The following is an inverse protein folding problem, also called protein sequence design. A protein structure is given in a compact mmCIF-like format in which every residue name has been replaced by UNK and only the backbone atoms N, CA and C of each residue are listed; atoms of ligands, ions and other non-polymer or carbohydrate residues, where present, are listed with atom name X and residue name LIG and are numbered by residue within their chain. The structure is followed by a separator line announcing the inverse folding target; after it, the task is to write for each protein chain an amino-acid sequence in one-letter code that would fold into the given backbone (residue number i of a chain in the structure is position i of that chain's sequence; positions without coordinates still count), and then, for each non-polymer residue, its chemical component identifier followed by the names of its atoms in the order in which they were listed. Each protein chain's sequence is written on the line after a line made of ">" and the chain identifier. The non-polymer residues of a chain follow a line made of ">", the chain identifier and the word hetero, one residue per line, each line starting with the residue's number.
data_IF_579452144744
#
_entry.id   IF_579452144744
#
_cell.length_a   1.000
_cell.length_b   1.000
_cell.length_c   1.000
_cell.angle_alpha   90.00
_cell.angle_beta   90.00
_cell.angle_gamma   90.00
#
_symmetry.space_group_name_H-M   'P 1'
#
loop_
_entity.id
_entity.type
_entity.pdbx_description
1 polymer ?
#
# COMPACT_ATOMS: atom_id res chain seq x y z
N UNK A 1 5.69 -1.88 87.65
CA UNK A 1 5.90 -2.76 86.67
C UNK A 1 4.64 -2.50 85.55
N UNK A 2 3.55 -2.19 86.04
CA UNK A 2 2.38 -1.29 84.97
C UNK A 2 2.97 -0.77 83.96
N UNK A 3 3.62 0.48 84.13
CA UNK A 3 3.34 1.77 83.19
C UNK A 3 4.72 1.24 82.01
N UNK A 4 5.45 0.51 82.35
CA UNK A 4 6.31 0.01 81.74
C UNK A 4 5.92 -1.58 79.81
N UNK A 5 4.65 -2.00 80.74
CA UNK A 5 4.11 -2.27 79.43
C UNK A 5 3.72 -1.79 78.66
N UNK A 6 2.96 -0.55 79.35
CA UNK A 6 1.83 0.11 78.14
C UNK A 6 2.74 0.97 77.00
N UNK A 7 4.20 1.28 77.77
CA UNK A 7 4.88 2.11 76.44
C UNK A 7 5.64 0.67 75.83
N UNK A 8 5.60 -0.33 75.90
CA UNK A 8 5.94 -1.08 75.13
C UNK A 8 4.66 -1.42 73.96
N UNK A 9 3.81 -1.68 73.90
CA UNK A 9 2.56 -1.93 73.32
C UNK A 9 2.24 -0.79 72.31
N UNK A 10 2.71 0.22 72.44
CA UNK A 10 2.45 1.52 71.63
C UNK A 10 3.69 1.49 70.62
N UNK A 11 4.66 1.19 70.53
CA UNK A 11 6.01 1.33 70.08
C UNK A 11 5.42 0.11 68.87
N UNK A 12 4.79 -1.09 69.18
CA UNK A 12 4.96 -1.95 67.95
C UNK A 12 3.91 -1.35 67.21
N UNK A 13 2.49 -0.66 67.52
CA UNK A 13 1.56 -0.15 66.98
C UNK A 13 1.93 0.87 65.78
N UNK A 14 3.07 1.85 66.23
CA UNK A 14 3.61 2.88 65.21
C UNK A 14 4.31 2.32 63.63
N UNK A 15 5.08 0.99 64.21
CA UNK A 15 6.29 0.23 63.30
C UNK A 15 5.36 -0.46 62.08
N UNK A 16 3.96 -0.75 62.71
CA UNK A 16 2.93 -1.37 61.33
C UNK A 16 2.07 -0.08 60.44
N UNK A 17 1.89 0.91 61.04
CA UNK A 17 1.06 1.79 60.12
C UNK A 17 2.08 2.54 59.28
N UNK A 18 3.33 2.66 59.43
CA UNK A 18 3.81 3.58 58.63
C UNK A 18 4.33 2.48 57.34
N UNK A 19 4.69 0.88 57.90
CA UNK A 19 5.23 -0.25 56.95
C UNK A 19 3.80 -0.55 55.67
N UNK A 20 3.02 -0.26 56.08
CA UNK A 20 1.54 -0.24 54.87
C UNK A 20 1.64 1.00 53.94
N UNK A 21 1.79 1.72 54.50
CA UNK A 21 1.73 2.89 53.70
C UNK A 21 2.85 3.62 52.74
N UNK A 22 3.92 2.98 53.05
CA UNK A 22 4.88 2.96 52.30
C UNK A 22 5.09 1.83 51.31
N UNK A 23 4.15 0.63 51.51
CA UNK A 23 3.94 -0.68 50.08
C UNK A 23 3.21 -0.51 49.29
N UNK A 24 2.09 0.97 49.84
CA UNK A 24 0.94 1.46 48.87
C UNK A 24 1.52 2.81 47.93
N UNK A 25 2.73 3.26 48.62
CA UNK A 25 3.16 4.39 48.14
C UNK A 25 4.08 4.02 46.94
N UNK A 26 4.64 2.70 46.98
CA UNK A 26 5.68 1.92 46.25
C UNK A 26 4.90 1.44 44.83
N UNK A 27 3.22 0.76 45.48
CA UNK A 27 2.78 0.21 44.18
C UNK A 27 2.55 1.04 43.30
N UNK A 28 1.93 2.33 44.20
CA UNK A 28 1.50 3.42 42.99
C UNK A 28 2.42 4.24 41.86
N UNK A 29 3.79 4.23 42.71
CA UNK A 29 4.65 4.82 41.87
C UNK A 29 5.14 3.22 40.56
N UNK A 30 5.02 2.01 41.22
CA UNK A 30 4.96 1.31 40.22
C UNK A 30 4.40 1.09 38.59
N UNK A 31 2.91 0.81 39.50
CA UNK A 31 2.06 1.45 38.04
C UNK A 31 1.98 2.51 37.49
N UNK A 32 2.51 3.80 38.06
CA UNK A 32 3.06 4.99 37.09
C UNK A 32 3.75 4.78 36.21
N UNK A 33 5.30 4.06 36.77
CA UNK A 33 5.76 3.87 36.24
C UNK A 33 5.63 3.24 34.78
N UNK A 34 4.99 1.86 35.26
CA UNK A 34 4.78 0.57 33.97
C UNK A 34 3.13 1.39 33.52
N UNK A 35 2.65 2.03 33.71
CA UNK A 35 1.46 3.16 32.80
C UNK A 35 2.69 4.06 31.64
N UNK A 36 3.23 4.58 32.24
CA UNK A 36 4.38 5.40 31.48
C UNK A 36 5.39 4.48 30.51
N UNK A 37 5.97 3.34 31.00
CA UNK A 37 6.61 2.61 30.17
C UNK A 37 5.52 2.16 28.84
N UNK A 38 3.87 1.75 29.10
CA UNK A 38 3.83 1.29 28.11
C UNK A 38 3.20 2.31 27.28
N UNK A 39 3.26 3.97 27.39
CA UNK A 39 3.05 4.76 26.25
C UNK A 39 4.66 4.96 25.82
N UNK A 40 5.67 4.68 25.92
CA UNK A 40 6.77 5.01 25.29
C UNK A 40 6.84 3.66 24.08
N UNK A 41 6.11 2.50 24.46
CA UNK A 41 6.00 1.29 23.68
C UNK A 41 5.07 1.48 22.35
N UNK A 42 4.45 2.87 22.29
CA UNK A 42 3.25 3.47 21.00
C UNK A 42 4.79 3.83 20.08
N UNK A 43 5.82 2.95 19.38
CA UNK A 43 6.35 3.24 18.54
C UNK A 43 5.32 3.32 17.24
N UNK A 44 5.35 4.65 16.88
CA UNK A 44 3.88 4.85 16.16
C UNK A 44 5.15 4.82 15.03
N UNK A 45 5.53 4.12 14.33
CA UNK A 45 5.71 4.32 12.72
C UNK A 45 5.19 5.42 12.38
N UNK A 46 5.51 6.30 11.90
CA UNK A 46 5.15 7.40 11.24
C UNK A 46 4.98 7.10 9.45
N UNK A 47 3.86 6.94 9.75
CA UNK A 47 3.27 6.15 8.01
C UNK A 47 2.42 7.37 7.75
N UNK A 48 2.85 8.54 8.20
CA UNK A 48 1.64 9.80 7.42
C UNK A 48 2.33 10.32 6.32
N UNK A 49 3.35 10.02 5.70
CA UNK A 49 4.01 9.99 4.15
C UNK A 49 3.27 9.79 3.29
N UNK A 50 1.98 8.40 3.05
CA UNK A 50 1.33 7.36 2.90
C UNK A 50 -0.51 8.15 2.63
N UNK A 51 0.01 9.28 3.57
CA UNK A 51 -1.79 10.61 3.13
C UNK A 51 -1.54 11.26 2.13
N UNK A 52 0.24 11.80 1.04
CA UNK A 52 0.05 11.81 0.62
C UNK A 52 -0.22 11.46 -0.81
N UNK A 53 -0.79 9.88 -0.99
CA UNK A 53 -1.40 9.58 -2.16
C UNK A 53 -2.90 9.72 -1.73
N UNK A 54 -3.48 10.62 -3.05
CA UNK A 54 -5.27 10.33 -2.88
C UNK A 54 -6.19 9.92 -2.57
N UNK A 55 -7.19 9.75 -1.17
CA UNK A 55 -7.87 9.03 -1.29
C UNK A 55 -8.97 8.40 -1.61
N UNK A 56 -9.18 8.95 -2.87
CA UNK A 56 -9.79 8.69 -4.62
C UNK A 56 -9.14 8.16 -5.22
N UNK A 57 -8.00 7.53 -4.81
CA UNK A 57 -6.59 7.03 -6.08
C UNK A 57 -7.83 5.67 -6.57
N UNK A 58 -7.65 5.07 -7.83
CA UNK A 58 -8.59 3.90 -8.39
C UNK A 58 -7.66 2.68 -8.55
N UNK A 59 -6.45 2.70 -8.26
CA UNK A 59 -5.45 1.64 -7.95
C UNK A 59 -4.54 1.98 -7.16
N UNK A 60 -4.28 0.95 -6.02
CA UNK A 60 -3.23 1.18 -5.17
C UNK A 60 -1.93 -0.36 -4.78
N UNK A 61 -0.66 -0.19 -5.35
CA UNK A 61 0.18 -1.32 -5.16
C UNK A 61 0.91 -0.76 -3.80
N UNK A 62 0.87 -1.89 -3.10
CA UNK A 62 2.33 -1.61 -1.80
C UNK A 62 2.99 -2.55 -2.33
N UNK A 63 4.72 -2.30 -1.97
CA UNK A 63 6.02 -3.22 -1.83
C UNK A 63 6.30 -2.91 -0.68
N UNK A 64 6.95 -3.60 -0.22
CA UNK A 64 7.51 -4.19 1.32
C UNK A 64 8.79 -4.43 1.40
N UNK A 65 9.88 -3.79 1.26
CA UNK A 65 11.50 -4.11 0.99
C UNK A 65 11.94 -4.56 2.02
N UNK A 66 11.34 -4.96 2.74
CA UNK A 66 12.14 -5.54 4.27
C UNK A 66 11.51 -7.12 4.15
N UNK A 67 10.31 -7.25 3.34
CA UNK A 67 9.54 -8.79 3.49
C UNK A 67 10.26 -9.25 1.89
N UNK A 68 10.99 -8.71 0.78
CA UNK A 68 11.28 -8.67 -0.51
C UNK A 68 12.10 -9.34 -0.67
N UNK A 69 12.78 -10.75 0.36
CA UNK A 69 14.48 -11.26 -0.02
C UNK A 69 14.07 -11.78 -1.05
N UNK A 70 15.53 -11.73 -1.47
CA UNK A 70 15.85 -12.41 -2.88
C UNK A 70 15.44 -11.58 -4.05
N UNK A 71 14.85 -10.20 -4.28
CA UNK A 71 14.64 -9.45 -5.14
C UNK A 71 15.65 -8.37 -4.70
N UNK A 72 16.66 -7.38 -5.66
CA UNK A 72 16.81 -6.17 -5.18
C UNK A 72 15.46 -5.19 -4.87
N UNK A 73 14.97 -5.03 -3.85
CA UNK A 73 13.92 -4.26 -3.64
C UNK A 73 13.69 -3.14 -3.74
N UNK A 74 14.96 -2.47 -4.09
CA UNK A 74 15.08 -1.32 -4.84
C UNK A 74 14.71 -0.70 -6.02
N UNK A 75 15.11 -2.36 -6.95
CA UNK A 75 15.27 -2.16 -8.56
C UNK A 75 14.61 -1.43 -8.92
N UNK A 76 13.09 -1.39 -8.77
CA UNK A 76 12.50 -0.42 -9.81
C UNK A 76 12.45 1.32 -9.18
N UNK A 77 12.96 1.94 -7.91
CA UNK A 77 13.38 2.98 -7.50
C UNK A 77 14.66 3.01 -7.91
N UNK A 78 15.82 2.15 -8.25
CA UNK A 78 16.80 2.18 -8.53
C UNK A 78 16.89 2.66 -10.36
N UNK A 79 15.88 1.85 -10.71
CA UNK A 79 15.83 2.06 -12.54
C UNK A 79 14.77 3.37 -12.97
N UNK A 80 14.19 4.02 -11.86
CA UNK A 80 13.18 5.12 -12.53
C UNK A 80 13.95 6.17 -12.24
N UNK A 81 15.01 6.14 -10.58
CA UNK A 81 15.67 7.38 -10.12
C UNK A 81 17.33 7.16 -11.06
N UNK A 82 17.42 6.20 -11.79
CA UNK A 82 18.77 5.94 -12.17
C UNK A 82 19.98 5.94 -10.98
N UNK A 83 19.92 5.67 -10.38
CA UNK A 83 20.65 5.27 -8.81
C UNK A 83 21.09 4.13 -8.61
N UNK A 84 21.99 4.20 -8.33
CA UNK A 84 23.39 2.94 -8.28
C UNK A 84 23.37 2.60 -6.32
N UNK A 85 22.80 3.36 -5.48
CA UNK A 85 22.81 3.01 -3.98
C UNK A 85 21.59 4.18 -3.58
N UNK A 86 21.32 3.33 -2.44
CA UNK A 86 19.95 4.42 -1.89
C UNK A 86 20.56 5.13 -0.15
N UNK A 87 21.23 4.28 0.11
CA UNK A 87 21.80 4.44 1.32
C UNK A 87 22.32 6.08 1.71
N UNK A 88 22.28 6.99 0.60
CA UNK A 88 22.18 8.34 1.32
C UNK A 88 21.24 8.77 0.54
N UNK A 89 20.65 8.43 -0.39
CA UNK A 89 19.52 9.15 -1.47
C UNK A 89 18.18 10.12 -0.51
N UNK A 90 17.83 9.92 0.81
CA UNK A 90 17.20 11.02 1.61
C UNK A 90 16.04 10.16 1.72
N UNK A 91 15.57 8.77 1.10
CA UNK A 91 14.46 8.33 0.69
C UNK A 91 14.50 7.03 1.75
N UNK A 92 13.97 6.80 2.64
CA UNK A 92 13.30 5.60 3.72
C UNK A 92 13.29 4.43 3.02
N UNK A 93 14.05 3.62 2.26
CA UNK A 93 13.67 2.18 1.64
C UNK A 93 13.22 1.08 2.36
N UNK A 94 13.39 1.52 3.64
CA UNK A 94 12.77 0.22 4.85
C UNK A 94 11.40 0.21 4.77
N UNK A 95 10.82 1.13 4.49
CA UNK A 95 9.57 1.38 4.39
C UNK A 95 8.65 1.16 3.13
N UNK A 96 7.17 1.02 3.49
CA UNK A 96 6.78 0.51 2.28
C UNK A 96 6.74 1.42 0.76
N UNK A 97 6.87 1.08 -0.47
CA UNK A 97 6.70 1.65 -1.50
C UNK A 97 5.51 1.46 -1.92
N UNK A 98 4.39 2.88 -2.36
CA UNK A 98 3.42 2.69 -3.24
C UNK A 98 3.39 2.95 -4.56
N UNK A 99 3.03 2.50 -5.43
CA UNK A 99 2.45 3.13 -6.65
C UNK A 99 0.91 3.08 -6.89
N UNK A 100 0.32 4.15 -7.16
CA UNK A 100 -1.10 4.38 -6.88
C UNK A 100 -1.22 4.77 -8.61
N UNK A 101 -2.96 5.05 -9.12
CA UNK A 101 -3.21 5.89 -10.30
C UNK A 101 -4.36 6.74 -9.34
N UNK A 102 -3.97 8.21 -9.68
CA UNK A 102 -4.53 9.04 -8.89
C UNK A 102 -6.08 9.39 -9.24
N UNK A 103 -7.00 10.21 -9.16
CA UNK A 103 -8.43 10.06 -9.56
C UNK A 103 -8.56 10.42 -11.62
N UNK A 104 -7.40 11.26 -11.48
CA UNK A 104 -7.25 11.49 -12.74
C UNK A 104 -6.20 10.78 -13.82
N UNK A 105 -6.09 9.79 -13.33
CA UNK A 105 -5.35 8.45 -14.50
C UNK A 105 -3.94 8.90 -14.41
N UNK A 106 -3.13 9.74 -13.48
CA UNK A 106 -2.16 10.03 -13.75
C UNK A 106 -1.36 8.57 -12.65
N UNK A 107 -0.29 7.87 -13.47
CA UNK A 107 0.40 6.86 -12.26
C UNK A 107 1.47 7.82 -11.13
N UNK A 108 1.42 7.42 -10.06
CA UNK A 108 2.11 8.09 -8.79
C UNK A 108 2.81 6.81 -8.41
N UNK A 109 4.24 7.28 -7.78
CA UNK A 109 4.90 6.65 -7.07
C UNK A 109 4.87 7.47 -5.59
N UNK A 110 4.83 6.50 -4.43
CA UNK A 110 4.87 7.80 -3.02
C UNK A 110 6.15 6.56 -2.18
N UNK A 111 7.06 7.25 -1.32
CA UNK A 111 7.87 6.77 -0.86
C UNK A 111 8.54 7.99 0.25
N UNK A 112 8.23 7.01 1.54
CA UNK A 112 8.77 7.58 2.36
C UNK A 112 10.48 8.64 2.73
N UNK A 113 10.56 10.00 2.98
CA UNK A 113 11.80 10.84 2.75
C UNK A 113 12.06 10.41 4.54
N UNK A 114 13.46 9.86 4.51
CA UNK A 114 14.46 9.86 5.62
C UNK A 114 14.79 11.44 5.84
N UNK A 115 16.04 12.09 4.87
CA UNK A 115 16.29 13.23 4.81
C UNK A 115 15.92 13.83 3.90
N UNK A 116 15.45 15.14 3.64
CA UNK A 116 14.64 15.78 2.75
C UNK A 116 15.94 16.93 2.11
N UNK A 117 16.81 17.56 2.92
CA UNK A 117 18.32 18.14 2.56
C UNK A 117 19.06 16.57 2.04
N UNK A 118 19.46 15.09 1.72
CA UNK A 118 20.15 14.73 1.15
C UNK A 118 19.34 14.07 -0.16
N UNK A 119 18.03 14.69 0.14
CA UNK A 119 17.50 14.17 -1.15
C UNK A 119 17.16 15.10 -1.97
N UNK A 120 17.16 16.28 -1.81
CA UNK A 120 17.60 17.69 -2.55
C UNK A 120 18.79 17.41 -3.62
N UNK A 121 19.89 17.45 -2.59
CA UNK A 121 21.58 16.93 -3.16
C UNK A 121 21.50 15.69 -3.88
N UNK A 122 20.65 15.01 -3.71
CA UNK A 122 20.86 13.33 -4.94
C UNK A 122 20.05 14.27 -5.90
N UNK A 123 18.64 15.15 -6.01
CA UNK A 123 18.29 15.49 -6.95
C UNK A 123 19.55 16.25 -8.21
N UNK A 124 19.82 17.50 -7.07
CA UNK A 124 20.71 17.78 -7.79
C UNK A 124 22.39 17.27 -8.72
N UNK A 125 22.59 16.44 -7.79
CA UNK A 125 23.80 15.73 -8.25
C UNK A 125 23.23 14.87 -10.05
N UNK A 126 21.98 14.45 -10.06
CA UNK A 126 21.19 13.77 -10.64
C UNK A 126 21.05 15.23 -12.48
N UNK A 127 20.90 16.06 -11.52
CA UNK A 127 20.96 17.32 -12.41
C UNK A 127 22.15 17.45 -13.19
N UNK A 128 23.04 17.49 -13.02
CA UNK A 128 24.56 17.12 -13.07
C UNK A 128 25.19 16.48 -14.05
N UNK A 129 24.03 14.96 -13.77
CA UNK A 129 24.03 14.11 -14.74
C UNK A 129 23.57 14.34 -16.26
N UNK A 130 22.45 15.56 -16.10
CA UNK A 130 21.46 16.13 -17.25
C UNK A 130 20.21 14.81 -16.94
N UNK A 131 20.01 14.31 -15.59
CA UNK A 131 18.86 13.80 -15.95
C UNK A 131 17.39 14.37 -15.65
N UNK A 132 17.59 15.53 -15.23
CA UNK A 132 16.63 16.48 -14.49
C UNK A 132 16.89 17.75 -14.53
N UNK A 133 16.02 18.69 -14.64
CA UNK A 133 16.67 19.90 -14.03
C UNK A 133 17.08 20.12 -12.59
N UNK A 134 17.50 21.11 -12.53
CA UNK A 134 18.07 21.54 -10.95
C UNK A 134 16.72 21.69 -9.70
N UNK A 135 16.73 20.79 -8.63
CA UNK A 135 14.93 21.36 -8.12
C UNK A 135 14.86 22.73 -7.74
N UNK A 136 13.20 22.84 -7.62
CA UNK A 136 12.87 24.31 -7.60
C UNK A 136 12.33 24.02 -6.33
N UNK A 137 12.20 25.25 -5.30
CA UNK A 137 11.22 25.38 -4.08
C UNK A 137 9.60 25.70 -4.56
N UNK A 138 8.92 25.47 -3.99
CA UNK A 138 7.73 26.14 -4.66
C UNK A 138 6.66 25.58 -3.78
N UNK A 139 5.72 26.45 -3.36
CA UNK A 139 4.65 26.24 -2.06
C UNK A 139 5.17 25.59 -0.86
N UNK A 140 6.68 25.79 -0.66
CA UNK A 140 7.47 25.11 0.51
C UNK A 140 7.31 23.26 0.60
N UNK A 141 7.62 23.10 -0.85
CA UNK A 141 8.03 21.77 -1.49
C UNK A 141 8.96 21.88 -2.67
N UNK A 142 9.65 20.75 -2.79
CA UNK A 142 10.56 20.65 -4.03
C UNK A 142 10.30 20.05 -4.74
N UNK A 143 10.42 20.30 -6.55
CA UNK A 143 10.45 19.90 -7.69
C UNK A 143 11.04 19.97 -8.33
N UNK A 144 11.40 19.09 -9.24
CA UNK A 144 11.91 18.67 -10.72
C UNK A 144 11.42 17.84 -11.55
N UNK A 145 11.53 17.65 -12.67
CA UNK A 145 10.94 17.03 -13.98
C UNK A 145 12.19 16.08 -14.26
N UNK A 146 11.51 14.45 -14.26
CA UNK A 146 12.59 13.33 -14.85
C UNK A 146 12.26 13.03 -16.22
N UNK A 147 12.66 13.14 -16.91
CA UNK A 147 12.62 12.14 -18.77
C UNK A 147 11.76 12.99 -19.38
N UNK A 148 11.75 14.06 -18.76
CA UNK A 148 10.66 15.67 -19.65
C UNK A 148 9.08 15.14 -18.99
N UNK A 149 8.83 14.02 -18.66
CA UNK A 149 7.51 13.56 -18.38
C UNK A 149 7.40 13.28 -17.11
N UNK A 150 7.91 13.37 -16.07
CA UNK A 150 7.59 12.53 -14.63
C UNK A 150 7.84 13.79 -13.71
N UNK A 151 6.70 14.57 -12.87
CA UNK A 151 7.29 15.29 -11.89
C UNK A 151 7.29 14.74 -10.58
N UNK A 152 8.50 14.84 -10.17
CA UNK A 152 8.79 14.45 -9.02
C UNK A 152 8.81 15.67 -7.93
N UNK A 153 8.04 15.46 -6.83
CA UNK A 153 8.17 16.44 -5.34
C UNK A 153 7.85 15.76 -4.08
N UNK A 154 8.41 16.61 -3.10
CA UNK A 154 8.83 15.98 -1.95
C UNK A 154 8.61 17.47 -0.81
N UNK A 155 8.38 17.02 0.46
CA UNK A 155 8.52 17.23 1.66
C UNK A 155 9.02 16.60 2.34
N UNK A 156 9.25 17.22 3.86
CA UNK A 156 10.24 16.65 4.52
C UNK A 156 9.63 14.72 5.53
N UNK A 157 8.48 14.21 4.74
CA UNK A 157 7.92 13.37 5.13
C UNK A 157 7.57 12.79 3.37
N UNK A 158 7.48 12.81 2.28
CA UNK A 158 7.07 12.06 1.39
C UNK A 158 7.50 12.56 0.16
N UNK A 159 8.00 11.68 -0.82
CA UNK A 159 8.39 11.78 -2.02
C UNK A 159 7.33 11.39 -2.97
N UNK A 160 6.65 12.42 -3.63
CA UNK A 160 5.89 11.94 -5.02
C UNK A 160 6.48 11.92 -6.07
N UNK A 161 6.03 10.92 -7.20
CA UNK A 161 6.46 11.10 -8.48
C UNK A 161 5.16 10.37 -9.46
N UNK A 162 4.99 11.57 -10.03
CA UNK A 162 3.88 11.36 -10.92
C UNK A 162 3.86 11.72 -12.30
N UNK A 163 3.02 10.92 -13.06
CA UNK A 163 2.67 11.64 -15.21
C UNK A 163 2.72 9.80 -15.35
N UNK A 164 2.57 9.73 -16.93
CA UNK A 164 3.77 10.63 -17.74
C UNK A 164 2.70 11.92 -18.04
N UNK A 165 3.47 12.81 -18.33
CA UNK A 165 2.52 13.86 -18.78
C UNK A 165 3.20 14.96 -19.44
N UNK A 166 2.20 16.13 -20.78
CA UNK A 166 3.18 16.46 -21.64
C UNK A 166 3.76 17.97 -20.71
N UNK A 167 4.73 18.58 -21.77
CA UNK A 167 5.63 19.92 -20.99
C UNK A 167 4.35 20.62 -20.15
N UNK A 168 3.06 20.97 -21.02
CA UNK A 168 2.10 22.01 -20.94
C UNK A 168 1.61 21.66 -19.89
N UNK A 169 1.49 20.55 -19.10
CA UNK A 169 0.53 19.57 -18.42
C UNK A 169 1.69 19.92 -16.81
N UNK A 170 2.66 20.04 -17.02
CA UNK A 170 3.68 20.10 -15.72
C UNK A 170 3.33 20.70 -14.73
N UNK A 171 2.59 22.04 -15.09
CA UNK A 171 3.04 23.16 -13.89
C UNK A 171 1.71 22.57 -13.43
N UNK A 172 0.22 21.92 -13.54
CA UNK A 172 -0.43 22.16 -13.17
C UNK A 172 -0.51 20.26 -12.30
N UNK A 173 0.24 19.45 -12.89
CA UNK A 173 0.94 18.31 -11.42
C UNK A 173 1.54 18.79 -10.40
N UNK A 174 2.28 19.81 -10.92
CA UNK A 174 3.20 20.56 -9.78
C UNK A 174 2.30 20.82 -8.85
N UNK A 175 1.52 21.80 -8.84
CA UNK A 175 0.06 22.35 -8.14
C UNK A 175 -0.41 20.95 -7.77
N UNK A 176 -1.10 20.33 -8.11
CA UNK A 176 -1.31 18.92 -7.46
C UNK A 176 -0.63 17.56 -6.41
N UNK A 177 0.44 17.65 -6.79
CA UNK A 177 1.22 17.45 -6.35
C UNK A 177 1.83 18.48 -4.83
N UNK A 178 1.66 19.29 -4.78
CA UNK A 178 1.38 20.12 -3.61
C UNK A 178 0.45 20.12 -2.69
N UNK A 179 -0.42 19.75 -3.62
CA UNK A 179 -1.91 19.56 -2.66
C UNK A 179 -1.66 18.25 -1.72
N UNK A 180 -1.08 16.71 -2.87
CA UNK A 180 -1.29 15.58 -2.34
C UNK A 180 -0.79 15.85 -0.91
N UNK A 181 1.05 16.52 -1.10
CA UNK A 181 1.87 16.52 0.03
C UNK A 181 1.23 17.26 1.30
N UNK A 182 0.30 17.85 1.06
CA UNK A 182 0.07 18.49 2.52
C UNK A 182 -1.52 18.01 2.91
N UNK A 183 -1.92 16.82 2.21
CA UNK A 183 -2.87 16.17 2.58
C UNK A 183 -2.41 15.05 4.61
N UNK A 184 -3.64 15.08 5.06
CA UNK A 184 -3.71 14.42 6.36
C UNK A 184 -4.48 13.04 6.28
N UNK A 185 -4.52 12.58 7.91
CA UNK A 185 -5.08 11.58 7.54
C UNK A 185 -6.77 11.18 7.17
N UNK A 186 -7.47 12.48 7.14
CA UNK A 186 -8.73 11.98 7.01
C UNK A 186 -8.83 12.30 5.06
N UNK A 187 -8.06 13.21 4.33
CA UNK A 187 -7.81 13.55 2.86
C UNK A 187 -7.14 12.38 2.33
N UNK A 188 -6.38 11.66 3.06
CA UNK A 188 -5.26 10.93 2.05
C UNK A 188 -5.97 9.19 2.11
N UNK A 189 -5.02 8.58 1.30
CA UNK A 189 -5.95 7.10 1.21
C UNK A 189 -5.80 6.55 2.04
N UNK A 190 -5.05 6.52 3.60
CA UNK A 190 -5.03 5.74 4.67
C UNK A 190 -6.59 5.89 5.02
N UNK A 191 -7.43 6.85 4.85
CA UNK A 191 -8.95 6.94 5.79
C UNK A 191 -10.18 5.98 4.07
N UNK A 192 -9.44 5.94 3.04
CA UNK A 192 -9.89 5.17 2.14
C UNK A 192 -10.77 3.46 2.30
N UNK A 193 -11.44 3.09 1.86
CA UNK A 193 -11.76 1.51 1.94
C UNK A 193 -10.74 0.77 1.16
N UNK A 194 -10.15 1.20 -0.12
CA UNK A 194 -9.25 0.40 -0.71
C UNK A 194 -7.88 0.19 -0.07
N UNK A 195 -7.73 1.24 1.11
CA UNK A 195 -6.41 1.42 1.35
C UNK A 195 -6.61 0.23 2.31
N UNK A 196 -7.91 0.01 3.24
CA UNK A 196 -8.38 -0.71 4.61
C UNK A 196 -7.93 -1.97 3.67
N UNK A 197 -8.76 -2.17 2.78
CA UNK A 197 -8.26 -3.72 1.69
C UNK A 197 -6.89 -4.16 1.63
N UNK A 198 -6.25 -3.04 1.33
CA UNK A 198 -5.21 -3.52 0.55
C UNK A 198 -3.70 -4.11 2.38
N UNK A 199 -4.43 -3.01 2.91
CA UNK A 199 -3.79 -3.16 4.21
C UNK A 199 -3.90 -4.56 4.98
N UNK A 200 -5.48 -5.25 5.04
CA UNK A 200 -5.49 -6.58 5.43
C UNK A 200 -4.77 -7.63 4.72
N UNK A 201 -4.04 -7.29 3.37
CA UNK A 201 -3.35 -8.23 2.34
C UNK A 201 -2.31 -8.20 3.17
N UNK A 202 -1.60 -9.58 3.93
CA UNK A 202 -0.27 -10.16 4.50
C UNK A 202 0.27 -10.55 3.80
N UNK A 203 1.27 -9.81 2.61
CA UNK A 203 1.87 -9.98 1.47
C UNK A 203 3.51 -9.36 1.41
N UNK A 204 4.37 -9.47 0.97
CA UNK A 204 5.59 -8.58 0.62
C UNK A 204 5.50 -7.57 -0.34
N UNK A 205 4.22 -8.29 -1.72
CA UNK A 205 3.50 -7.10 -2.33
C UNK A 205 2.23 -7.54 -2.42
N UNK A 206 1.29 -6.26 -2.47
CA UNK A 206 -0.11 -6.23 -2.30
C UNK A 206 -0.83 -5.58 -3.29
N UNK A 207 -1.88 -5.57 -3.99
CA UNK A 207 -2.37 -4.57 -5.01
C UNK A 207 -4.29 -4.23 -4.43
N UNK A 208 -4.83 -3.61 -4.81
CA UNK A 208 -6.03 -3.23 -4.79
C UNK A 208 -6.45 -2.07 -6.22
N UNK A 209 -7.27 -2.63 -7.08
CA UNK A 209 -7.41 -1.56 -7.99
C UNK A 209 -8.86 -1.87 -8.70
N UNK A 210 -9.54 -0.65 -8.84
CA UNK A 210 -10.74 -0.64 -9.16
C UNK A 210 -10.54 -1.58 -10.72
N UNK A 211 -11.73 -2.19 -11.34
CA UNK A 211 -11.43 -2.93 -13.24
C UNK A 211 -11.41 -1.78 -13.68
N UNK A 212 -11.83 -0.60 -13.44
CA UNK A 212 -11.83 0.62 -14.82
C UNK A 212 -10.97 0.99 -15.12
N UNK A 213 -9.48 0.66 -13.57
CA UNK A 213 -8.21 1.16 -13.89
C UNK A 213 -7.37 0.64 -15.08
N UNK A 214 -8.03 -1.01 -15.30
CA UNK A 214 -7.06 -1.52 -16.42
C UNK A 214 -7.77 -1.15 -17.76
N UNK A 215 -6.70 -1.27 -18.82
CA UNK A 215 -6.81 -1.11 -20.09
C UNK A 215 -8.63 -1.79 -20.65
N UNK A 216 -8.77 -1.65 -21.32
CA UNK A 216 -10.48 -1.73 -21.95
C UNK A 216 -10.41 -3.23 -22.27
N UNK A 217 -9.74 -3.58 -22.71
CA UNK A 217 -9.07 -5.09 -23.43
C UNK A 217 -9.03 -6.35 -22.19
N UNK A 218 -8.51 -5.59 -21.02
CA UNK A 218 -8.38 -6.80 -19.45
C UNK A 218 -9.50 -6.11 -18.98
N UNK A 219 -10.56 -5.22 -19.10
CA UNK A 219 -11.81 -5.46 -18.43
C UNK A 219 -12.91 -6.14 -18.19
N UNK A 220 -13.27 -7.16 -18.87
CA UNK A 220 -14.08 -7.94 -19.13
C UNK A 220 -13.88 -9.50 -18.48
N UNK A 221 -12.83 -9.82 -18.27
CA UNK A 221 -12.49 -11.23 -17.36
C UNK A 221 -12.68 -10.66 -16.02
N UNK A 222 -12.41 -9.41 -15.63
CA UNK A 222 -12.64 -9.37 -14.24
C UNK A 222 -13.96 -9.15 -13.91
N UNK A 223 -14.69 -8.53 -14.93
CA UNK A 223 -15.97 -8.01 -14.14
C UNK A 223 -17.18 -9.22 -14.68
N UNK A 224 -16.60 -10.25 -14.93
CA UNK A 224 -17.39 -11.57 -15.12
C UNK A 224 -18.27 -12.01 -13.78
N UNK A 225 -19.27 -12.36 -14.28
CA UNK A 225 -20.41 -12.21 -13.08
C UNK A 225 -20.89 -11.26 -12.27
N UNK A 226 -20.59 -9.90 -12.59
CA UNK A 226 -20.85 -8.69 -12.20
C UNK A 226 -22.14 -8.30 -13.19
N UNK A 227 -23.82 -7.91 -12.63
CA UNK A 227 -25.05 -7.71 -12.50
C UNK A 227 -24.22 -6.97 -13.98
N UNK A 228 -25.20 -6.60 -14.89
CA UNK A 228 -25.36 -5.97 -16.21
C UNK A 228 -25.50 -4.30 -16.20
N UNK A 229 -25.84 -3.78 -15.05
CA UNK A 229 -26.16 -2.56 -14.50
C UNK A 229 -24.79 -1.71 -13.76
N UNK A 230 -23.86 -2.58 -13.43
CA UNK A 230 -22.54 -2.53 -12.57
C UNK A 230 -21.69 -1.93 -13.83
N UNK A 231 -20.84 -0.38 -13.23
CA UNK A 231 -20.04 -0.30 -13.71
C UNK A 231 -18.74 -0.74 -13.11
N UNK A 232 -17.50 -0.58 -13.97
CA UNK A 232 -16.55 -1.17 -13.61
C UNK A 232 -15.32 -0.86 -12.69
N UNK A 233 -15.80 0.67 -12.06
CA UNK A 233 -15.61 1.19 -10.88
C UNK A 233 -16.42 0.20 -9.68
N UNK A 234 -17.32 -0.14 -9.54
CA UNK A 234 -17.64 -1.07 -9.13
C UNK A 234 -17.06 -2.33 -7.89
N UNK A 235 -16.23 -2.79 -9.48
CA UNK A 235 -15.39 -4.64 -9.24
C UNK A 235 -14.36 -3.86 -8.93
N UNK A 236 -13.76 -4.65 -7.88
CA UNK A 236 -12.44 -4.24 -7.21
C UNK A 236 -11.95 -5.92 -7.43
N UNK A 237 -10.25 -5.79 -7.87
CA UNK A 237 -9.42 -6.60 -8.26
C UNK A 237 -8.24 -6.71 -7.13
N UNK A 238 -8.49 -7.32 -6.19
CA UNK A 238 -7.33 -7.73 -5.07
C UNK A 238 -6.10 -9.04 -5.25
N UNK A 239 -5.06 -8.95 -5.20
CA UNK A 239 -4.32 -9.38 -5.56
C UNK A 239 -2.48 -9.33 -4.28
N UNK A 240 -2.71 -10.26 -3.51
CA UNK A 240 -1.13 -10.83 -3.31
C UNK A 240 -0.18 -11.31 -4.56
N UNK A 241 1.56 -11.09 -4.02
CA UNK A 241 2.67 -11.55 -4.80
C UNK A 241 3.66 -11.60 -3.80
N UNK A 242 3.70 -12.84 -4.25
CA UNK A 242 4.93 -13.84 -2.87
C UNK A 242 6.30 -14.56 -4.09
N UNK A 243 7.30 -14.77 -3.57
CA UNK A 243 8.60 -15.08 -4.38
C UNK A 243 8.42 -16.21 -3.48
N UNK A 244 8.49 -17.39 -3.78
CA UNK A 244 9.27 -18.72 -3.71
C UNK A 244 9.88 -19.63 -4.51
N UNK A 245 10.99 -19.73 -4.21
CA UNK A 245 11.90 -20.35 -4.88
C UNK A 245 12.55 -19.94 -6.37
N UNK A 246 12.13 -18.17 -6.42
CA UNK A 246 12.70 -17.56 -7.73
C UNK A 246 11.36 -17.50 -8.65
N UNK A 247 9.85 -18.11 -7.96
CA UNK A 247 8.86 -17.89 -8.54
C UNK A 247 7.79 -16.74 -8.00
N UNK A 248 7.57 -15.75 -8.89
CA UNK A 248 6.59 -15.04 -8.29
C UNK A 248 5.00 -15.91 -8.89
N UNK A 249 4.38 -16.26 -7.48
CA UNK A 249 3.06 -16.53 -7.38
C UNK A 249 2.52 -15.25 -7.03
N UNK A 250 1.28 -15.04 -7.90
CA UNK A 250 0.14 -14.29 -7.71
C UNK A 250 -1.25 -14.76 -7.82
N UNK A 251 -1.59 -14.59 -6.51
CA UNK A 251 -2.95 -15.05 -5.81
C UNK A 251 -4.08 -13.69 -5.68
N UNK A 252 -4.95 -13.69 -7.04
CA UNK A 252 -5.62 -12.53 -6.98
C UNK A 252 -7.69 -13.01 -6.84
N UNK A 253 -8.54 -11.95 -6.28
CA UNK A 253 -9.64 -12.33 -6.12
C UNK A 253 -10.45 -11.12 -6.71
N UNK A 254 -12.04 -11.35 -7.15
CA UNK A 254 -12.91 -10.29 -7.53
C UNK A 254 -13.71 -9.84 -6.56
N UNK A 255 -13.91 -8.57 -6.12
CA UNK A 255 -15.27 -8.76 -5.24
C UNK A 255 -15.46 -6.61 -5.68
N UNK A 256 -16.74 -6.54 -4.36
CA UNK A 256 -17.09 -5.04 -4.45
C UNK A 256 -17.38 -4.81 -3.24
N UNK A 257 -17.38 -3.66 -3.02
CA UNK A 257 -18.00 -2.48 -1.32
C UNK A 257 -18.95 -2.79 -2.06
N UNK A 258 -20.10 -2.67 -2.91
CA UNK A 258 -21.34 -2.80 -2.90
C UNK A 258 -21.91 -4.37 -2.88
N UNK A 259 -22.56 -4.31 -1.71
CA UNK A 259 -23.87 -6.16 -1.36
C UNK A 259 -23.74 -7.04 -2.54
N UNK A 260 -24.65 -5.94 -3.39
CA UNK A 260 -25.41 -6.48 -4.41
C UNK A 260 -24.31 -7.01 -5.67
N UNK A 261 -23.14 -6.00 -5.80
CA UNK A 261 -22.48 -6.86 -7.14
C UNK A 261 -21.45 -7.99 -6.68
N UNK A 262 -20.73 -7.63 -5.23
CA UNK A 262 -20.36 -8.22 -4.63
C UNK A 262 -20.72 -10.14 -3.99
N UNK A 263 -22.31 -10.21 -4.47
CA UNK A 263 -22.93 -11.11 -3.99
C UNK A 263 -22.62 -12.02 -5.26
N UNK A 264 -23.09 -11.38 -6.57
CA UNK A 264 -23.49 -11.66 -7.70
C UNK A 264 -21.72 -12.30 -7.77
N UNK A 265 -20.73 -11.64 -7.53
CA UNK A 265 -19.36 -12.26 -7.76
C UNK A 265 -19.03 -13.31 -7.16
N UNK A 266 -19.28 -13.54 -5.81
CA UNK A 266 -18.90 -14.39 -5.47
C UNK A 266 -20.12 -15.65 -5.66
N UNK A 267 -21.44 -15.52 -5.97
CA UNK A 267 -22.05 -16.46 -6.77
C UNK A 267 -21.27 -16.81 -7.69
N UNK A 268 -20.71 -16.38 -9.19
CA UNK A 268 -19.84 -16.44 -10.19
C UNK A 268 -19.03 -17.57 -10.17
N UNK A 269 -17.80 -16.66 -8.91
CA UNK A 269 -16.85 -17.61 -8.43
C UNK A 269 -17.29 -19.29 -8.21
N UNK A 270 -18.50 -19.48 -8.03
CA UNK A 270 -18.75 -21.38 -8.04
C UNK A 270 -18.74 -21.91 -9.26
N UNK A 271 -18.44 -21.20 -10.28
CA UNK A 271 -18.35 -21.66 -11.72
C UNK A 271 -17.22 -22.84 -12.10
N UNK A 272 -16.12 -22.31 -11.12
CA UNK A 272 -14.67 -22.64 -11.52
C UNK A 272 -14.13 -23.89 -10.77
N UNK A 273 -13.62 -24.97 -11.15
CA UNK A 273 -12.87 -25.86 -10.39
C UNK A 273 -11.69 -25.85 -10.06
N UNK A 274 -11.49 -26.79 -9.73
CA UNK A 274 -9.64 -26.53 -9.24
C UNK A 274 -9.10 -27.94 -10.83
N UNK A 275 -8.00 -27.24 -11.08
CA UNK A 275 -7.12 -27.54 -12.23
C UNK A 275 -6.75 -28.74 -12.24
N UNK A 276 -6.70 -29.60 -12.64
CA UNK A 276 -6.02 -31.10 -12.50
C UNK A 276 -4.51 -30.93 -13.04
N UNK A 277 -3.47 -31.44 -12.29
CA UNK A 277 -2.57 -31.02 -12.42
C UNK A 277 -1.87 -31.75 -14.08
N UNK A 278 -2.72 -33.08 -14.73
CA UNK A 278 -1.97 -33.87 -15.70
C UNK A 278 -2.14 -32.89 -16.75
N UNK A 279 -3.08 -31.40 -16.67
CA UNK A 279 -3.17 -31.29 -17.58
C UNK A 279 -1.81 -29.98 -17.98
N UNK A 280 -1.27 -29.74 -17.07
CA UNK A 280 0.06 -29.19 -16.34
C UNK A 280 0.62 -29.34 -16.85
N UNK A 281 1.18 -30.95 -16.49
CA UNK A 281 2.31 -31.70 -16.64
C UNK A 281 2.29 -31.89 -18.07
N UNK A 282 1.21 -32.02 -19.06
CA UNK A 282 1.10 -31.88 -20.41
C UNK A 282 1.86 -30.80 -21.44
N UNK A 283 2.37 -29.57 -21.02
CA UNK A 283 2.78 -28.83 -21.12
C UNK A 283 4.21 -28.97 -21.81
N UNK A 284 4.47 -28.67 -23.16
CA UNK A 284 5.78 -28.22 -23.65
C UNK A 284 6.77 -27.95 -22.54
N UNK A 285 8.23 -28.21 -22.10
CA UNK A 285 8.98 -27.75 -21.16
C UNK A 285 9.54 -26.06 -21.70
N UNK A 286 10.02 -26.22 -22.68
CA UNK A 286 10.03 -24.54 -23.52
C UNK A 286 8.72 -23.60 -23.52
N UNK A 287 7.62 -24.21 -22.98
CA UNK A 287 6.31 -23.48 -23.23
C UNK A 287 6.59 -22.04 -22.23
N UNK A 288 6.70 -20.55 -23.06
CA UNK A 288 6.96 -19.20 -22.81
C UNK A 288 5.54 -19.20 -21.80
N UNK A 289 4.37 -19.59 -22.22
CA UNK A 289 3.36 -18.78 -21.87
C UNK A 289 2.02 -20.21 -21.68
N UNK A 290 1.51 -20.28 -20.54
CA UNK A 290 0.18 -21.43 -20.14
C UNK A 290 -0.68 -21.07 -19.51
N UNK A 291 -1.96 -21.22 -20.23
CA UNK A 291 -3.39 -20.95 -19.65
C UNK A 291 -4.15 -22.48 -19.23
N UNK A 292 -4.39 -22.36 -18.03
CA UNK A 292 -5.70 -23.24 -17.49
C UNK A 292 -6.80 -22.88 -17.16
N UNK A 293 -8.06 -23.38 -17.32
CA UNK A 293 -9.20 -23.10 -16.80
C UNK A 293 -10.04 -23.97 -16.76
N UNK A 294 -10.62 -24.29 -15.71
CA UNK A 294 -11.36 -25.38 -15.20
C UNK A 294 -12.89 -25.01 -14.78
N UNK A 295 -13.56 -25.14 -15.46
CA UNK A 295 -15.09 -24.28 -15.20
C UNK A 295 -16.18 -25.79 -15.24
N UNK A 296 -17.39 -25.23 -14.57
CA UNK A 296 -18.62 -25.79 -15.08
C UNK A 296 -19.14 -25.22 -16.50
N UNK A 297 -19.24 -26.16 -17.41
CA UNK A 297 -19.64 -25.21 -18.42
C UNK A 297 -21.18 -24.74 -18.74
N UNK A 298 -21.84 -25.43 -17.91
CA UNK A 298 -23.46 -25.54 -17.68
C UNK A 298 -23.58 -24.05 -17.01
N UNK A 299 -22.89 -23.53 -16.17
CA UNK A 299 -23.02 -22.78 -15.27
C UNK A 299 -21.92 -21.61 -15.96
N UNK A 300 -20.91 -21.44 -16.58
CA UNK A 300 -19.84 -20.79 -16.82
C UNK A 300 -20.65 -20.12 -18.56
N UNK A 301 -21.16 -20.82 -19.25
CA UNK A 301 -21.56 -20.29 -20.29
C UNK A 301 -22.77 -19.36 -20.42
N UNK A 302 -23.80 -19.40 -19.07
CA UNK A 302 -24.50 -18.26 -18.86
C UNK A 302 -23.51 -17.02 -18.62
N UNK A 303 -23.47 -17.29 -17.83
CA UNK A 303 -22.08 -15.89 -17.30
C UNK A 303 -21.36 -14.96 -18.62
N UNK A 304 -20.30 -15.63 -19.63
CA UNK A 304 -19.99 -15.37 -20.84
C UNK A 304 -21.01 -14.70 -21.72
N UNK A 305 -22.64 -15.43 -21.84
CA UNK A 305 -22.90 -14.44 -22.62
C UNK A 305 -23.71 -13.42 -21.87
N UNK A 306 -24.01 -13.36 -20.98
CA UNK A 306 -24.06 -12.24 -20.04
C UNK A 306 -23.46 -11.03 -19.96
N UNK A 307 -21.96 -10.78 -20.03
CA UNK A 307 -20.94 -10.19 -19.98
C UNK A 307 -20.60 -9.75 -21.45
N UNK A 308 -21.16 -7.92 -21.51
CA UNK A 308 -21.12 -7.06 -23.19
C UNK A 308 -19.38 -7.14 -23.30
N UNK A 309 -18.45 -7.03 -22.01
CA UNK A 309 -17.30 -7.20 -22.55
C UNK A 309 -16.92 -8.33 -23.39
N UNK A 310 -16.76 -9.21 -22.79
CA UNK A 310 -16.83 -10.90 -23.29
C UNK A 310 -17.73 -11.15 -24.84
N UNK A 311 -18.82 -10.48 -24.65
CA UNK A 311 -19.61 -10.90 -26.47
C UNK A 311 -19.08 -9.88 -26.93
N UNK A 312 -18.22 -8.80 -26.57
CA UNK A 312 -17.54 -7.78 -27.97
C UNK A 312 -16.24 -8.40 -28.05
N UNK A 313 -15.46 -8.78 -27.56
CA UNK A 313 -14.40 -9.62 -27.66
C UNK A 313 -14.71 -10.64 -28.57
N UNK A 314 -15.82 -11.79 -28.65
CA UNK A 314 -15.91 -13.23 -29.26
C UNK A 314 -16.47 -12.61 -30.66
N UNK A 315 -16.96 -11.35 -30.84
CA UNK A 315 -17.52 -10.53 -32.20
C UNK A 315 -16.85 -10.01 -32.98
N UNK A 316 -15.65 -9.60 -32.51
CA UNK A 316 -14.04 -9.08 -32.76
C UNK A 316 -13.35 -10.25 -33.72
N UNK A 317 -13.57 -11.95 -33.11
CA UNK A 317 -12.81 -12.67 -33.56
C UNK A 317 -13.64 -13.33 -34.95
N UNK A 318 -14.47 -13.13 -35.45
CA UNK A 318 -14.80 -13.34 -36.66
C UNK A 318 -14.13 -12.28 -37.21
#
# INVERSE_FOLDING_TARGET
>A
ARQKQIANRNRWADGRYNGTNRFKKMKKTIYLLIGLWMICLSSCTDNSYINAIPGESTALISMDPARMSGINNVAVLKTLLHMTNFDKSGIDASHRIFLFESPDGNLGLCAKVDDADHLNETFKQLSGKGLCPNPVKRKGFHFTVLKDAWVAGWSDKAILIMGPVTVDAQAALQLQIAQYLKQDDDEGITSSKLFTKLDSIDAPMSMVAQAAALPDQFIAPFTLGAPKDADASQVLIAAEMNIKQQVMHINGETFSFNPRVNEALKSAHGVYRPIQGKYVSAMPADAMLGMFLNVDGKMFLPLMQSNKGIQALLTGIN
#
